data_IF_383709117965
#
_entry.id   IF_383709117965
#
_cell.length_a   1.000
_cell.length_b   1.000
_cell.length_c   1.000
_cell.angle_alpha   90.00
_cell.angle_beta   90.00
_cell.angle_gamma   90.00
#
_symmetry.space_group_name_H-M   'P 1'
#
loop_
_entity.id
_entity.type
_entity.pdbx_description
1 polymer ?
#
# COMPACT_ATOMS: atom_id res chain seq x y z
N UNK A 1 -16.39 2.35 0.10
CA UNK A 1 -15.34 3.55 -0.34
C UNK A 1 -14.93 4.04 1.01
N UNK A 2 -13.51 2.97 1.60
CA UNK A 2 -12.56 3.26 3.09
C UNK A 2 -12.02 4.50 2.90
N UNK A 3 -12.29 5.62 3.99
CA UNK A 3 -11.46 7.14 3.67
C UNK A 3 -9.95 6.78 4.36
N UNK A 4 -9.04 6.43 3.29
CA UNK A 4 -7.70 6.95 3.58
C UNK A 4 -7.52 7.94 4.85
N UNK A 5 -7.06 7.88 5.88
CA UNK A 5 -6.63 8.54 6.67
C UNK A 5 -5.43 9.32 6.84
N UNK A 6 -5.00 10.63 5.72
CA UNK A 6 -4.20 11.59 4.95
C UNK A 6 -3.48 12.29 6.12
N UNK A 7 -2.56 12.38 6.74
CA UNK A 7 -2.29 13.88 7.65
C UNK A 7 -2.25 14.69 6.92
N UNK A 8 -2.29 15.62 7.85
CA UNK A 8 -2.88 17.40 6.66
C UNK A 8 -1.84 17.74 6.15
N UNK A 9 -1.50 18.36 4.74
CA UNK A 9 -0.35 18.62 4.30
C UNK A 9 0.82 19.27 5.40
N UNK A 10 0.79 20.29 6.14
CA UNK A 10 1.32 20.99 6.86
C UNK A 10 2.13 20.10 8.18
N UNK A 11 1.41 18.52 8.15
CA UNK A 11 2.16 17.78 9.50
C UNK A 11 2.69 16.78 8.64
N UNK A 12 3.25 17.05 7.54
CA UNK A 12 4.12 15.68 7.10
C UNK A 12 5.45 17.02 6.82
N UNK A 13 6.50 16.42 7.66
CA UNK A 13 7.87 16.83 7.80
C UNK A 13 8.69 15.96 7.20
N UNK A 14 8.69 14.83 6.74
CA UNK A 14 9.23 13.90 5.54
C UNK A 14 8.65 12.97 4.31
N UNK A 15 8.63 13.87 3.29
CA UNK A 15 7.54 13.50 2.30
C UNK A 15 8.25 11.73 1.97
N UNK A 16 9.47 11.76 1.97
CA UNK A 16 9.38 10.02 1.79
C UNK A 16 8.76 8.91 2.92
N UNK A 17 8.95 9.72 4.31
CA UNK A 17 8.01 8.52 5.31
C UNK A 17 6.37 8.56 4.86
N UNK A 18 5.81 9.52 4.34
CA UNK A 18 4.36 10.01 4.22
C UNK A 18 3.90 9.72 2.89
N UNK A 19 5.08 9.16 1.45
CA UNK A 19 4.69 8.84 0.71
C UNK A 19 4.59 7.29 0.87
N UNK A 20 5.23 6.51 1.87
CA UNK A 20 5.75 5.11 2.12
C UNK A 20 4.24 4.86 3.05
N UNK A 21 3.85 5.33 3.88
CA UNK A 21 2.37 5.49 4.56
C UNK A 21 1.37 5.17 3.60
N UNK A 22 1.44 5.99 2.67
CA UNK A 22 0.11 5.84 1.69
C UNK A 22 0.06 4.72 1.05
N UNK A 23 1.67 4.83 0.23
CA UNK A 23 1.78 3.08 -0.53
C UNK A 23 1.47 2.04 0.05
N UNK A 24 1.46 1.83 1.11
CA UNK A 24 1.73 0.63 2.32
C UNK A 24 -0.14 0.41 2.83
N UNK A 25 -0.67 1.73 2.74
CA UNK A 25 -2.09 1.39 3.20
C UNK A 25 -3.24 0.98 1.70
N UNK A 26 -3.08 1.43 0.97
CA UNK A 26 -2.62 1.19 -1.03
C UNK A 26 -2.79 -0.22 -0.92
N UNK A 27 -1.82 -0.67 -0.93
CA UNK A 27 -1.42 -2.01 -0.78
C UNK A 27 -2.04 -3.12 0.38
N UNK A 28 -2.13 -2.47 1.09
CA UNK A 28 -2.94 -3.27 2.13
C UNK A 28 -4.67 -3.34 1.54
N UNK A 29 -5.16 -2.78 1.40
CA UNK A 29 -6.30 -2.34 1.14
C UNK A 29 -6.69 -3.57 0.16
N UNK A 30 -5.66 -3.30 -0.95
CA UNK A 30 -5.71 -4.17 -2.27
C UNK A 30 -5.59 -5.86 -1.99
N UNK A 31 -4.70 -5.82 -0.80
CA UNK A 31 -4.82 -7.09 -0.37
C UNK A 31 -5.83 -7.90 0.30
N UNK A 32 -6.37 -6.88 0.97
CA UNK A 32 -7.85 -7.56 1.53
C UNK A 32 -9.00 -7.28 0.60
N UNK A 33 -9.13 -6.87 -0.23
CA UNK A 33 -10.45 -7.33 -1.41
C UNK A 33 -10.08 -8.24 -2.48
N UNK A 34 -8.90 -8.48 -2.06
CA UNK A 34 -8.96 -9.72 -3.18
C UNK A 34 -8.40 -10.58 -2.49
N UNK A 35 -8.59 -10.89 -0.92
CA UNK A 35 -8.48 -11.90 0.21
C UNK A 35 -7.03 -12.54 0.29
N UNK A 36 -5.57 -11.72 -0.59
CA UNK A 36 -4.61 -11.90 -0.16
C UNK A 36 -4.21 -12.23 -1.42
N UNK A 37 -4.64 -12.30 -2.72
CA UNK A 37 -4.49 -12.98 -4.01
C UNK A 37 -3.45 -11.61 -4.14
N UNK A 38 -2.18 -11.84 -4.20
CA UNK A 38 -1.06 -10.98 -3.94
C UNK A 38 -0.73 -10.86 -6.09
N UNK A 39 -1.19 -11.65 -6.87
CA UNK A 39 -1.50 -11.37 -8.24
C UNK A 39 -2.24 -10.84 -8.54
N UNK A 40 -3.73 -10.73 -7.94
CA UNK A 40 -4.63 -9.92 -8.65
C UNK A 40 -4.48 -8.03 -7.89
N UNK A 41 -4.05 -8.50 -6.86
CA UNK A 41 -3.81 -7.17 -5.87
C UNK A 41 -2.52 -6.60 -6.84
N UNK A 42 -2.11 -6.96 -7.44
CA UNK A 42 -0.49 -6.48 -7.94
C UNK A 42 -1.32 -5.84 -9.53
N UNK A 43 -2.15 -6.85 -10.09
CA UNK A 43 -2.46 -6.23 -11.11
C UNK A 43 -3.49 -5.25 -11.61
N UNK A 44 -4.47 -5.37 -9.79
CA UNK A 44 -5.22 -4.40 -10.22
C UNK A 44 -4.11 -2.68 -9.90
N UNK A 45 -3.29 -2.71 -9.34
CA UNK A 45 -2.34 -1.65 -8.92
C UNK A 45 -1.60 -1.44 -10.37
N UNK A 46 -1.76 -1.76 -11.28
CA UNK A 46 -0.51 -1.59 -12.67
C UNK A 46 0.55 -2.41 -12.14
N UNK A 47 1.08 -2.60 -11.50
CA UNK A 47 2.69 -3.08 -10.82
C UNK A 47 2.90 -4.52 -10.97
N UNK A 48 4.04 -5.06 -11.38
CA UNK A 48 4.33 -6.60 -11.66
C UNK A 48 4.24 -7.09 -10.19
N UNK A 49 3.96 -7.86 -10.14
CA UNK A 49 3.82 -8.93 -8.90
C UNK A 49 5.70 -9.00 -8.02
N UNK A 50 6.38 -8.99 -8.76
CA UNK A 50 7.84 -8.71 -7.71
C UNK A 50 7.83 -7.23 -7.40
N UNK A 51 7.33 -6.54 -7.71
CA UNK A 51 7.44 -4.99 -7.13
C UNK A 51 6.66 -4.63 -6.05
N UNK A 52 5.10 -5.66 -6.45
CA UNK A 52 4.38 -5.35 -4.94
C UNK A 52 5.04 -6.33 -3.89
N UNK A 53 5.62 -7.42 -4.53
CA UNK A 53 6.35 -8.20 -3.27
C UNK A 53 7.43 -7.30 -2.44
N UNK A 54 8.15 -6.69 -3.65
CA UNK A 54 9.32 -5.94 -2.84
C UNK A 54 8.86 -4.59 -1.94
N UNK A 55 7.45 -3.87 -2.40
CA UNK A 55 7.18 -2.90 -1.32
C UNK A 55 6.03 -3.57 -0.04
N UNK A 56 5.81 -4.88 -0.27
CA UNK A 56 4.71 -5.40 0.61
C UNK A 56 6.00 -5.89 2.11
N UNK A 57 7.64 -6.57 1.53
CA UNK A 57 8.55 -6.39 2.52
C UNK A 57 9.45 -5.29 2.87
N UNK A 58 8.89 -4.22 1.85
CA UNK A 58 9.91 -2.70 2.53
C UNK A 58 8.89 -1.84 3.51
N UNK A 59 7.44 -2.06 3.25
CA UNK A 59 6.54 -1.35 4.54
C UNK A 59 6.04 -2.72 5.53
N UNK A 60 6.37 -3.75 5.48
CA UNK A 60 5.43 -4.69 6.49
C UNK A 60 4.34 -4.95 6.63
N UNK A 61 3.93 -5.05 4.75
CA UNK A 61 2.82 -5.22 4.50
C UNK A 61 2.45 -6.47 4.58
N UNK A 62 1.30 -7.24 5.56
CA UNK A 62 0.82 -8.19 5.45
C UNK A 62 -0.53 -8.57 5.65
N UNK A 63 -1.14 -9.58 4.75
CA UNK A 63 -2.99 -9.78 5.07
C UNK A 63 -2.67 -9.90 6.85
N UNK A 64 -3.99 -9.08 6.84
CA UNK A 64 -4.46 -9.50 8.42
C UNK A 64 -6.07 -8.65 8.54
#
# INVERSE_FOLDING_TARGET
RHPIDLPAVEEIRDLKAAAQAFEAEIIRERLRQYGGNRAQAAESLGLPKRTLAHKCLKYRVTES
#
